data_IF_263549190279
#
_entry.id   IF_263549190279
#
_cell.length_a   1.000
_cell.length_b   1.000
_cell.length_c   1.000
_cell.angle_alpha   90.00
_cell.angle_beta   90.00
_cell.angle_gamma   90.00
#
_symmetry.space_group_name_H-M   'P 1'
#
loop_
_entity.id
_entity.type
_entity.pdbx_description
1 polymer ?
#
# COMPACT_ATOMS: atom_id res chain seq x y z
N UNK A 1 14.37 0.27 -9.62
CA UNK A 1 14.17 -0.97 -10.00
C UNK A 1 13.75 -2.13 -8.78
N UNK A 2 14.55 -2.18 -7.71
CA UNK A 2 14.31 -3.35 -6.59
C UNK A 2 13.38 -2.25 -5.72
N UNK A 3 12.89 -1.14 -6.14
CA UNK A 3 11.80 -0.61 -4.99
C UNK A 3 10.21 -1.08 -5.23
N UNK A 4 9.96 -1.08 -7.20
CA UNK A 4 8.98 -1.51 -7.47
C UNK A 4 8.79 -3.10 -6.96
N UNK A 5 10.12 -4.05 -7.72
CA UNK A 5 9.59 -5.27 -7.11
C UNK A 5 9.48 -5.31 -5.41
N UNK A 6 9.95 -4.53 -4.77
CA UNK A 6 9.41 -4.47 -3.49
C UNK A 6 7.42 -4.36 -3.18
N UNK A 7 7.38 -3.27 -3.95
CA UNK A 7 5.91 -2.82 -3.74
C UNK A 7 5.26 -3.98 -4.79
N UNK A 8 5.60 -4.82 -5.47
CA UNK A 8 5.34 -5.69 -6.45
C UNK A 8 4.82 -6.78 -5.74
N UNK A 9 5.92 -7.52 -4.90
CA UNK A 9 5.45 -8.29 -3.65
C UNK A 9 4.70 -7.91 -3.20
N UNK A 10 4.74 -7.08 -2.27
CA UNK A 10 3.53 -6.42 -1.00
C UNK A 10 2.18 -6.57 -1.64
N UNK A 11 1.93 -5.98 -3.10
CA UNK A 11 0.82 -6.06 -3.54
C UNK A 11 0.16 -7.24 -4.05
N UNK A 12 0.73 -8.77 -4.48
CA UNK A 12 1.04 -9.82 -4.60
C UNK A 12 0.24 -10.52 -3.20
N UNK A 13 1.19 -10.21 -2.18
CA UNK A 13 0.67 -10.55 -0.49
C UNK A 13 -0.54 -10.19 -0.02
N UNK A 14 -0.71 -9.10 -0.54
CA UNK A 14 -2.48 -8.34 -0.02
C UNK A 14 -3.48 -8.66 -0.77
N UNK A 15 -3.55 -9.10 -2.01
CA UNK A 15 -3.98 -9.89 -3.21
C UNK A 15 -4.74 -11.22 -2.88
N UNK A 16 -3.23 -11.95 -2.07
CA UNK A 16 -3.63 -13.22 -1.85
C UNK A 16 -4.53 -13.36 -0.49
N UNK A 17 -4.31 -12.30 0.91
CA UNK A 17 -4.38 -12.42 1.22
C UNK A 17 -6.11 -12.16 1.59
N UNK A 18 -6.65 -11.01 0.81
CA UNK A 18 -8.02 -10.78 0.29
C UNK A 18 -8.53 -12.09 -0.28
N UNK A 19 -8.11 -12.87 -0.92
CA UNK A 19 -8.17 -13.89 -1.89
C UNK A 19 -9.15 -15.16 -0.90
N UNK A 20 -7.98 -15.43 0.37
CA UNK A 20 -7.65 -16.51 1.80
C UNK A 20 -8.94 -15.64 2.34
N UNK A 21 -9.38 -14.53 2.36
CA UNK A 21 -10.67 -14.71 3.06
C UNK A 21 -11.77 -14.41 2.55
N UNK A 22 -12.22 -14.75 1.38
CA UNK A 22 -13.12 -15.17 0.45
C UNK A 22 -13.81 -16.33 0.98
N UNK A 23 -14.64 -15.90 1.80
CA UNK A 23 -15.97 -16.89 2.35
C UNK A 23 -15.61 -17.10 4.19
N UNK A 24 -14.53 -16.14 4.85
CA UNK A 24 -14.90 -15.46 5.96
C UNK A 24 -15.84 -14.19 6.15
N UNK A 25 -16.53 -14.28 7.24
CA UNK A 25 -17.37 -12.79 7.46
C UNK A 25 -16.48 -11.75 8.05
N UNK A 26 -15.31 -11.68 7.03
CA UNK A 26 -14.06 -10.86 7.29
C UNK A 26 -14.04 -9.21 6.56
N UNK A 27 -15.36 -9.12 6.11
CA UNK A 27 -15.28 -8.23 5.02
C UNK A 27 -13.90 -6.84 5.30
N UNK A 28 -14.20 -6.34 6.45
CA UNK A 28 -13.65 -5.11 6.62
C UNK A 28 -11.90 -5.35 6.99
N UNK A 29 -11.72 -6.54 6.81
CA UNK A 29 -10.33 -7.08 6.48
C UNK A 29 -9.62 -6.99 4.97
N UNK A 30 -10.69 -7.98 4.31
CA UNK A 30 -11.01 -8.02 3.14
C UNK A 30 -10.29 -6.47 2.52
N UNK A 31 -11.69 -5.87 2.55
CA UNK A 31 -11.49 -4.88 2.06
C UNK A 31 -10.37 -3.90 2.49
N UNK A 32 -9.14 -3.88 3.45
CA UNK A 32 -8.65 -3.12 3.87
C UNK A 32 -7.22 -3.93 3.15
N UNK A 33 -6.99 -5.29 2.45
CA UNK A 33 -5.81 -5.92 1.76
C UNK A 33 -5.93 -4.99 0.29
N UNK A 34 -6.97 -4.95 0.10
CA UNK A 34 -7.60 -4.50 -1.25
C UNK A 34 -7.25 -2.89 -1.43
N UNK A 35 -7.39 -1.83 -0.41
CA UNK A 35 -7.15 -0.70 -0.03
C UNK A 35 -5.11 -0.41 0.06
N UNK A 36 -4.51 -0.88 0.60
CA UNK A 36 -3.03 -1.93 0.71
C UNK A 36 -2.51 -2.39 -0.51
N UNK A 37 -3.18 -3.06 -1.25
CA UNK A 37 -2.76 -3.47 -2.26
C UNK A 37 -2.71 -2.28 -4.02
N UNK A 38 -3.77 -1.69 -3.32
CA UNK A 38 -4.16 -0.47 -4.52
C UNK A 38 -2.74 0.28 -3.76
N UNK A 39 -2.77 0.40 -2.82
CA UNK A 39 -1.75 1.62 -2.82
C UNK A 39 -0.16 1.22 -3.07
N UNK A 40 0.43 0.12 -2.89
CA UNK A 40 1.67 -0.62 -3.67
C UNK A 40 1.51 -0.64 -4.73
N UNK A 41 0.29 -1.04 -5.76
CA UNK A 41 0.54 -0.27 -6.76
C UNK A 41 0.44 0.76 -7.21
N UNK A 42 -0.14 1.57 -6.27
CA UNK A 42 -0.06 3.36 -7.09
C UNK A 42 1.12 3.65 -6.68
N UNK A 43 2.35 3.20 -5.84
CA UNK A 43 4.12 3.60 -6.00
C UNK A 43 4.52 2.96 -6.59
N UNK A 44 4.18 2.13 -7.86
CA UNK A 44 5.21 1.50 -9.10
C UNK A 44 4.46 2.64 -10.10
N UNK A 45 3.17 3.27 -10.57
CA UNK A 45 2.01 3.42 -11.63
C UNK A 45 2.38 5.18 -11.21
N UNK A 46 2.73 5.70 -10.61
CA UNK A 46 2.85 7.22 -10.42
C UNK A 46 1.46 7.60 -9.43
N UNK A 47 0.52 6.71 -9.18
CA UNK A 47 -0.57 7.61 -8.10
C UNK A 47 0.02 7.25 -6.94
N UNK A 48 0.02 8.66 -6.41
CA UNK A 48 0.96 9.04 -5.01
C UNK A 48 -0.53 9.32 -4.02
N UNK A 49 -1.00 8.99 -3.40
CA UNK A 49 -2.30 8.84 -2.29
C UNK A 49 -1.07 10.16 -1.15
N UNK A 50 -2.80 11.28 -0.88
CA UNK A 50 -2.09 12.48 -0.24
C UNK A 50 -1.01 11.53 0.81
N UNK A 51 -1.53 11.30 1.61
CA UNK A 51 -0.84 10.75 3.24
C UNK A 51 0.48 9.83 2.20
N UNK A 52 0.70 10.05 1.46
CA UNK A 52 2.21 9.76 0.49
C UNK A 52 3.09 10.85 0.56
N UNK A 53 2.79 11.60 -0.01
CA UNK A 53 2.95 13.61 -0.42
C UNK A 53 2.91 14.27 1.30
N UNK A 54 2.08 13.89 2.10
CA UNK A 54 2.46 14.48 3.41
C UNK A 54 3.92 13.69 4.06
N UNK A 55 3.74 12.29 4.16
CA UNK A 55 4.97 11.77 4.38
C UNK A 55 5.65 12.00 4.15
N UNK A 56 6.29 11.99 2.24
CA UNK A 56 7.57 13.14 2.13
C UNK A 56 7.86 14.19 2.30
N UNK A 57 6.73 15.26 2.60
CA UNK A 57 7.53 16.18 3.12
C UNK A 57 7.67 16.57 4.08
N UNK A 58 7.18 15.64 5.33
CA UNK A 58 7.43 16.12 6.58
C UNK A 58 8.76 15.19 6.99
N UNK A 59 9.19 14.00 6.07
CA UNK A 59 10.12 13.83 6.22
C UNK A 59 11.64 14.90 5.75
N UNK A 60 11.01 15.14 5.26
CA UNK A 60 12.10 16.46 4.51
C UNK A 60 12.21 17.72 5.67
N UNK A 61 11.33 17.64 6.04
CA UNK A 61 11.61 18.16 7.76
C UNK A 61 12.65 17.78 8.23
N UNK A 62 13.81 18.21 8.71
CA UNK A 62 14.74 17.91 9.81
C UNK A 62 14.08 17.98 11.29
N UNK A 63 13.60 17.18 11.58
CA UNK A 63 13.06 17.59 13.18
C UNK A 63 14.37 18.45 13.73
N UNK A 64 13.75 19.44 14.10
CA UNK A 64 14.64 20.68 15.17
C UNK A 64 15.13 21.59 14.17
N UNK A 65 14.19 22.21 13.28
CA UNK A 65 14.07 23.78 13.03
C UNK A 65 12.81 24.68 13.28
#
# INVERSE_FOLDING_TARGET
RERHRQHLKQCLTHLKNFKNKNGSKEFDKAAEDLRLATRHLGMIVGKVDVEEILGSIFNDFCIGK
#
